data_IF_685300820778
#
_entry.id   IF_685300820778
#
_cell.length_a   1.000
_cell.length_b   1.000
_cell.length_c   1.000
_cell.angle_alpha   90.00
_cell.angle_beta   90.00
_cell.angle_gamma   90.00
#
_symmetry.space_group_name_H-M   'P 1'
#
loop_
_entity.id
_entity.type
_entity.pdbx_description
1 polymer ?
#
# COMPACT_ATOMS: atom_id res chain seq x y z
N UNK A 1 -21.99 -6.11 -62.46
CA UNK A 1 -20.74 -5.90 -61.31
C UNK A 1 -21.64 -5.15 -59.94
N UNK A 2 -21.53 -6.15 -58.63
CA UNK A 2 -22.07 -5.62 -57.81
C UNK A 2 -20.67 -4.64 -56.90
N UNK A 3 -21.07 -3.46 -56.35
CA UNK A 3 -20.03 -2.51 -55.34
C UNK A 3 -20.67 -3.18 -54.11
N UNK A 4 -20.45 -3.96 -53.34
CA UNK A 4 -20.82 -3.90 -51.77
C UNK A 4 -19.70 -3.24 -51.20
N UNK A 5 -21.10 -1.82 -50.49
CA UNK A 5 -20.80 -0.93 -49.03
C UNK A 5 -20.38 -1.34 -48.21
N UNK A 6 -18.59 -1.50 -48.21
CA UNK A 6 -18.45 -1.48 -46.96
C UNK A 6 -18.10 -1.00 -45.63
N UNK A 7 -19.48 -1.09 -45.09
CA UNK A 7 -19.78 0.03 -43.64
C UNK A 7 -19.38 -0.98 -43.05
N UNK A 8 -18.25 -0.39 -42.72
CA UNK A 8 -16.92 -0.64 -41.31
C UNK A 8 -18.07 -0.08 -40.11
N UNK A 9 -18.99 0.33 -39.92
CA UNK A 9 -19.41 0.82 -38.43
C UNK A 9 -19.53 -0.51 -37.27
N UNK A 10 -18.90 -1.11 -37.41
CA UNK A 10 -18.27 -2.07 -35.74
C UNK A 10 -17.06 -2.31 -35.87
N UNK A 11 -16.34 -1.24 -36.17
CA UNK A 11 -15.24 -1.36 -34.77
C UNK A 11 -15.86 -1.94 -33.50
N UNK A 12 -16.22 -2.94 -33.34
CA UNK A 12 -15.91 -3.45 -31.63
C UNK A 12 -14.56 -3.35 -30.85
N UNK A 13 -14.92 -1.97 -30.46
CA UNK A 13 -14.59 -1.94 -29.03
C UNK A 13 -14.71 -2.99 -28.29
N UNK A 14 -13.71 -4.06 -28.27
CA UNK A 14 -12.82 -4.50 -27.53
C UNK A 14 -12.69 -3.69 -26.36
N UNK A 15 -13.34 -3.36 -25.20
CA UNK A 15 -12.68 -3.08 -24.05
C UNK A 15 -12.24 -4.28 -23.39
N UNK A 16 -11.08 -4.49 -23.58
CA UNK A 16 -10.86 -5.49 -22.79
C UNK A 16 -11.10 -5.61 -20.84
N UNK A 17 -11.93 -6.79 -21.05
CA UNK A 17 -11.98 -6.94 -19.58
C UNK A 17 -11.09 -6.45 -18.50
N UNK A 18 -11.06 -5.06 -18.00
CA UNK A 18 -10.14 -4.93 -16.97
C UNK A 18 -9.55 -5.80 -15.98
N UNK A 19 -8.82 -6.52 -16.50
CA UNK A 19 -7.63 -7.30 -15.54
C UNK A 19 -7.14 -6.73 -15.07
N UNK A 20 -7.84 -6.13 -13.92
CA UNK A 20 -6.99 -5.56 -12.32
C UNK A 20 -5.53 -6.39 -12.15
N UNK A 21 -4.37 -6.37 -12.65
CA UNK A 21 -3.35 -6.89 -13.09
C UNK A 21 -2.89 -6.35 -11.83
N UNK A 22 -2.40 -6.58 -10.86
CA UNK A 22 -1.74 -6.16 -9.42
C UNK A 22 -0.66 -5.44 -10.11
N UNK A 23 -0.25 -4.37 -9.27
CA UNK A 23 1.25 -3.64 -9.90
C UNK A 23 2.38 -4.47 -10.33
N UNK A 24 2.22 -5.64 -10.01
CA UNK A 24 3.33 -6.45 -9.96
C UNK A 24 4.37 -6.62 -9.16
N UNK A 25 5.16 -7.77 -9.12
CA UNK A 25 6.95 -7.56 -8.61
C UNK A 25 7.65 -6.90 -8.84
N UNK A 26 7.40 -6.29 -9.80
CA UNK A 26 8.79 -5.65 -10.91
C UNK A 26 8.23 -4.37 -10.76
N UNK A 27 7.08 -3.91 -10.57
CA UNK A 27 7.03 -2.30 -9.87
C UNK A 27 7.49 -1.97 -8.92
N UNK A 28 7.62 -3.20 -7.82
CA UNK A 28 7.94 -2.80 -6.35
C UNK A 28 9.46 -1.88 -6.15
N UNK A 29 9.29 -0.99 -5.45
CA UNK A 29 10.26 -0.18 -4.91
C UNK A 29 11.38 -1.27 -5.05
N UNK A 30 12.90 -0.81 -5.16
CA UNK A 30 13.98 -1.60 -4.94
C UNK A 30 14.14 -1.90 -3.85
N UNK A 31 13.74 -0.83 -2.75
CA UNK A 31 14.21 -1.29 -1.31
C UNK A 31 13.59 -1.91 -0.82
N UNK A 32 12.63 -1.93 -1.11
CA UNK A 32 11.77 -3.18 -0.55
C UNK A 32 11.74 -4.62 -1.19
N UNK A 33 12.35 -4.80 -2.65
CA UNK A 33 12.95 -6.02 -3.44
C UNK A 33 14.08 -6.30 -2.34
N UNK A 34 14.74 -5.08 -2.15
CA UNK A 34 15.94 -5.78 -0.81
C UNK A 34 15.38 -5.93 0.28
N UNK A 35 14.30 -6.03 1.03
CA UNK A 35 14.03 -5.90 1.83
C UNK A 35 14.65 -7.26 2.63
N UNK A 36 15.29 -7.17 3.92
CA UNK A 36 15.72 -8.13 4.75
C UNK A 36 14.60 -8.58 5.62
N UNK A 37 13.68 -7.88 6.10
CA UNK A 37 12.38 -8.53 6.47
C UNK A 37 10.82 -8.88 6.28
N UNK A 38 10.25 -8.13 5.21
CA UNK A 38 9.64 -8.72 4.54
C UNK A 38 9.86 -10.08 3.67
N UNK A 39 9.43 -11.06 4.07
CA UNK A 39 9.31 -12.43 3.63
C UNK A 39 8.66 -12.34 2.17
N UNK A 40 8.63 -13.08 1.08
CA UNK A 40 8.53 -13.70 -0.63
C UNK A 40 6.89 -13.79 -0.47
N UNK A 41 6.23 -14.16 0.47
CA UNK A 41 4.90 -14.10 0.97
C UNK A 41 4.29 -12.66 1.11
N UNK A 42 4.74 -11.66 1.39
CA UNK A 42 4.55 -10.23 1.66
C UNK A 42 4.73 -9.44 0.44
N UNK A 43 5.63 -9.60 0.20
CA UNK A 43 5.95 -8.74 -1.47
C UNK A 43 5.54 -9.72 -1.92
N UNK A 44 4.70 -10.90 -2.58
CA UNK A 44 3.67 -11.11 -3.13
C UNK A 44 2.17 -10.33 -3.19
N UNK A 45 1.79 -10.28 -1.91
CA UNK A 45 1.24 -9.80 -1.31
C UNK A 45 0.78 -8.37 -1.75
N UNK A 46 2.09 -7.74 -1.57
CA UNK A 46 1.96 -6.04 -1.79
C UNK A 46 2.12 -6.09 -3.64
N UNK A 47 2.36 -7.07 -3.93
CA UNK A 47 2.60 -7.11 -5.90
C UNK A 47 1.42 -7.55 -6.12
N UNK A 48 0.38 -8.04 -5.21
CA UNK A 48 -0.97 -8.31 -6.05
C UNK A 48 -2.14 -7.57 -5.96
N UNK A 49 -1.09 -6.23 -5.01
CA UNK A 49 -2.44 -5.25 -5.14
C UNK A 49 -2.82 -4.72 -6.09
N UNK A 50 -4.08 -4.38 -6.56
CA UNK A 50 -4.36 -3.94 -7.65
C UNK A 50 -4.98 -2.63 -7.81
N UNK A 51 -4.88 -1.83 -6.94
CA UNK A 51 -5.53 -0.21 -6.48
C UNK A 51 -4.14 0.62 -5.48
N UNK A 52 -3.28 0.81 -5.74
CA UNK A 52 -2.44 1.85 -4.79
C UNK A 52 -3.47 2.74 -4.20
N UNK A 53 -3.40 2.97 -2.77
CA UNK A 53 -4.60 4.35 -2.05
C UNK A 53 -4.49 5.20 -2.93
N UNK A 54 -4.99 6.16 -3.30
CA UNK A 54 -5.58 7.08 -4.26
C UNK A 54 -4.35 8.44 -2.60
N UNK A 55 -4.02 9.26 -3.03
CA UNK A 55 -3.58 10.83 -2.32
C UNK A 55 -4.81 11.18 -1.43
N UNK A 56 -5.77 10.97 -2.07
CA UNK A 56 -6.78 11.25 -1.12
C UNK A 56 -7.90 10.48 0.11
N UNK A 57 -7.68 9.34 -0.30
CA UNK A 57 -7.70 8.38 0.36
C UNK A 57 -6.21 7.85 2.08
N UNK A 58 -4.98 8.15 0.91
CA UNK A 58 -3.93 8.77 2.11
C UNK A 58 -4.17 9.75 3.16
N UNK A 59 -4.44 10.84 2.54
CA UNK A 59 -4.57 12.27 3.48
C UNK A 59 -5.71 11.87 4.88
N UNK A 60 -6.90 11.11 3.98
CA UNK A 60 -8.02 10.82 5.01
C UNK A 60 -7.60 9.97 6.18
N UNK A 61 -6.52 8.86 5.88
CA UNK A 61 -5.84 8.12 6.48
C UNK A 61 -4.99 8.74 7.76
N UNK A 62 -4.17 9.31 7.44
CA UNK A 62 -2.90 10.10 8.23
C UNK A 62 -3.79 11.30 8.89
N UNK A 63 -5.25 11.96 8.14
CA UNK A 63 -5.64 12.93 9.15
C UNK A 63 -7.03 12.10 10.28
N UNK A 64 -6.95 10.71 9.97
CA UNK A 64 -7.85 9.50 11.18
C UNK A 64 -6.78 9.42 12.09
N UNK A 65 -5.51 9.01 12.11
CA UNK A 65 -4.34 9.14 12.95
C UNK A 65 -3.61 10.08 13.21
N UNK A 66 -3.98 11.02 12.58
CA UNK A 66 -3.32 12.15 13.44
C UNK A 66 -4.36 12.52 14.29
N UNK A 67 -5.05 13.25 14.52
CA UNK A 67 -6.28 12.53 15.73
C UNK A 67 -6.13 12.00 17.48
N UNK A 68 -5.53 11.02 16.90
CA UNK A 68 -5.55 9.78 17.64
C UNK A 68 -4.25 10.58 19.04
N UNK A 69 -4.74 10.50 20.33
CA UNK A 69 -4.12 10.70 21.01
C UNK A 69 -2.75 9.83 21.73
N UNK A 70 -1.85 9.27 21.28
CA UNK A 70 -0.71 8.89 21.86
C UNK A 70 -0.57 8.86 23.30
N UNK A 71 -0.83 8.02 23.89
CA UNK A 71 -0.62 8.46 25.56
C UNK A 71 0.69 6.94 25.26
N UNK A 72 2.01 7.65 25.97
CA UNK A 72 3.36 6.84 26.16
C UNK A 72 3.41 5.40 26.85
N UNK A 73 2.33 5.30 27.97
CA UNK A 73 1.72 4.11 28.27
C UNK A 73 1.52 2.85 27.69
N UNK A 74 0.75 3.65 26.49
CA UNK A 74 -0.12 2.49 25.32
C UNK A 74 1.22 2.25 24.68
N UNK A 75 2.19 2.23 24.53
CA UNK A 75 3.49 1.46 23.56
C UNK A 75 3.68 0.47 23.76
N UNK A 76 3.85 0.06 24.62
CA UNK A 76 3.89 -1.39 25.22
C UNK A 76 3.23 -2.43 25.06
N UNK A 77 1.99 -1.75 24.83
CA UNK A 77 0.50 -2.55 24.78
C UNK A 77 0.60 -2.39 23.03
N UNK A 78 0.63 -1.07 22.74
CA UNK A 78 0.60 -1.44 21.18
C UNK A 78 1.14 -2.46 20.37
N UNK A 79 2.48 -2.44 21.21
CA UNK A 79 3.67 -3.39 20.39
C UNK A 79 3.31 -4.87 20.77
N UNK A 80 2.72 -5.32 21.59
CA UNK A 80 2.36 -6.57 21.97
C UNK A 80 1.16 -7.26 21.28
N UNK A 81 -0.27 -6.14 20.68
CA UNK A 81 -1.12 -5.80 20.37
C UNK A 81 -0.82 -5.98 18.81
N UNK A 82 0.20 -6.02 18.34
CA UNK A 82 0.94 -5.07 16.87
C UNK A 82 0.13 -4.12 15.80
N UNK A 83 -0.63 -3.14 17.00
CA UNK A 83 -1.38 -2.00 16.76
C UNK A 83 -0.79 -1.12 15.99
N UNK A 84 -1.05 -1.57 14.98
CA UNK A 84 -0.40 -0.66 13.54
C UNK A 84 -0.88 0.96 13.45
N UNK A 85 -1.50 1.14 13.93
CA UNK A 85 -2.19 2.41 14.02
C UNK A 85 -1.61 3.14 14.91
N UNK A 86 -1.01 2.90 15.78
CA UNK A 86 -0.12 3.74 16.89
C UNK A 86 1.13 4.04 16.72
N UNK A 87 1.57 2.66 15.73
CA UNK A 87 3.03 2.85 14.61
C UNK A 87 2.90 4.57 13.73
N UNK A 88 1.88 4.40 13.03
CA UNK A 88 1.39 5.37 12.26
C UNK A 88 1.36 6.34 12.80
N UNK A 89 0.81 6.97 13.55
CA UNK A 89 0.32 7.60 14.35
C UNK A 89 1.76 8.50 15.32
N UNK A 90 2.67 7.85 15.55
CA UNK A 90 4.14 7.92 16.02
C UNK A 90 4.82 8.51 14.58
N UNK A 91 5.02 8.03 13.84
CA UNK A 91 5.50 8.04 12.68
C UNK A 91 5.10 9.48 12.31
N UNK A 92 3.67 10.13 12.13
CA UNK A 92 3.27 11.04 11.88
C UNK A 92 3.15 12.57 12.74
N UNK A 93 3.71 12.32 14.24
CA UNK A 93 3.90 13.23 15.31
C UNK A 93 5.65 12.95 15.55
N UNK A 94 5.97 12.11 15.30
CA UNK A 94 7.78 12.31 15.27
C UNK A 94 8.03 12.12 13.99
N UNK A 95 8.46 13.16 13.05
CA UNK A 95 9.33 13.27 12.11
C UNK A 95 10.36 12.49 12.68
N UNK A 96 10.38 11.54 13.38
CA UNK A 96 11.72 11.04 13.72
C UNK A 96 12.50 9.76 12.76
N UNK A 97 13.89 9.69 12.21
CA UNK A 97 14.49 8.93 11.32
C UNK A 97 13.83 7.15 11.84
N UNK A 98 13.06 6.71 11.16
CA UNK A 98 12.38 5.21 11.31
C UNK A 98 13.19 4.47 10.75
N UNK A 99 14.36 3.50 10.71
CA UNK A 99 14.72 2.79 9.75
C UNK A 99 13.81 2.16 9.13
N UNK A 100 14.38 1.19 7.91
CA UNK A 100 13.46 0.57 6.74
C UNK A 100 13.26 -0.82 7.48
N UNK A 101 14.00 -1.21 8.08
CA UNK A 101 13.60 -2.65 9.35
C UNK A 101 12.57 -2.60 9.59
N UNK A 102 12.60 -1.23 10.45
CA UNK A 102 11.20 -0.52 11.44
C UNK A 102 9.78 -0.46 10.69
N UNK A 103 9.46 0.01 9.77
CA UNK A 103 8.39 0.17 8.66
C UNK A 103 8.37 -1.12 8.02
N UNK A 104 9.32 -1.72 7.72
CA UNK A 104 9.10 -3.33 7.13
C UNK A 104 8.60 -4.43 8.45
N UNK A 105 8.72 -3.82 9.51
CA UNK A 105 8.87 -4.92 10.16
C UNK A 105 7.15 -4.29 10.41
N UNK A 106 6.72 -3.31 10.57
CA UNK A 106 4.96 -2.58 10.61
C UNK A 106 4.20 -3.05 9.79
N UNK A 107 4.60 -3.24 8.20
CA UNK A 107 4.06 -3.36 7.24
C UNK A 107 3.78 -4.77 7.05
N UNK A 108 4.51 -5.66 7.68
CA UNK A 108 4.77 -7.33 7.49
C UNK A 108 3.55 -7.11 8.90
N UNK A 109 3.16 -6.33 9.96
CA UNK A 109 2.22 -6.80 10.67
C UNK A 109 0.59 -6.70 10.09
N UNK A 110 0.50 -5.55 9.09
CA UNK A 110 -0.57 -4.87 8.56
C UNK A 110 -0.84 -5.89 7.29
N UNK A 111 0.24 -6.58 7.07
CA UNK A 111 0.26 -7.12 5.94
C UNK A 111 -0.95 -8.86 6.41
N UNK A 112 -0.35 -9.16 7.59
CA UNK A 112 -0.61 -10.48 7.93
C UNK A 112 -2.22 -10.02 8.64
N UNK A 113 -2.58 -8.97 9.29
CA UNK A 113 -3.73 -8.75 9.66
C UNK A 113 -4.74 -8.40 8.49
N UNK A 114 -4.23 -9.07 6.96
CA UNK A 114 -4.81 -8.17 5.58
C UNK A 114 -5.04 -7.07 5.25
N UNK A 115 -4.60 -5.38 6.15
CA UNK A 115 -4.34 -4.79 5.62
C UNK A 115 -3.25 -4.04 4.64
N UNK A 116 -3.36 -4.78 3.53
CA UNK A 116 -1.88 -4.47 2.80
C UNK A 116 -2.11 -3.02 1.84
N UNK A 117 -3.18 -2.27 2.32
CA UNK A 117 -3.91 -0.82 2.30
C UNK A 117 -2.48 -0.08 2.78
N UNK A 118 -2.76 -0.40 4.16
CA UNK A 118 -1.94 -0.24 5.49
C UNK A 118 -0.92 0.02 5.03
N UNK A 119 0.10 -0.93 5.31
CA UNK A 119 1.38 -0.96 4.46
C UNK A 119 2.04 -0.30 3.40
N UNK A 120 0.79 -0.34 2.30
CA UNK A 120 1.10 1.00 1.13
C UNK A 120 1.59 2.05 2.39
N UNK A 121 0.69 2.59 2.68
CA UNK A 121 0.38 4.29 3.25
C UNK A 121 1.73 4.54 4.10
N UNK A 122 2.13 3.30 4.81
CA UNK A 122 3.50 3.36 5.82
C UNK A 122 4.14 3.55 4.84
N UNK A 123 4.94 2.61 3.96
CA UNK A 123 5.75 2.94 2.85
C UNK A 123 5.57 4.38 2.00
N UNK A 124 4.86 4.88 1.69
CA UNK A 124 4.79 6.31 1.30
C UNK A 124 5.09 7.41 2.11
N UNK A 125 4.05 7.42 3.32
CA UNK A 125 4.76 8.27 4.54
C UNK A 125 6.59 7.94 4.83
N UNK A 126 7.00 6.85 4.89
CA UNK A 126 8.33 7.33 4.87
C UNK A 126 8.79 7.02 4.03
N UNK A 127 8.49 6.99 2.74
CA UNK A 127 9.50 7.44 1.48
C UNK A 127 9.09 8.82 0.88
N UNK A 128 7.94 9.94 1.94
CA UNK A 128 7.95 11.47 1.86
C UNK A 128 8.39 11.89 2.37
N UNK A 129 9.44 11.39 3.28
CA UNK A 129 10.02 12.18 4.56
C UNK A 129 11.36 11.98 4.59
#
# INVERSE_FOLDING_TARGET
>A
GFYTDCRMENLFELHMPRQKIGIGYDALPKKLRSSSVLSAKHLSMLASMENVPDQLQYEEWVRRFSKEKVSSKDQKKAFSEKNVAYFVSTMIQNKVGVSQDQIETWMSWAIDQGQTEVAWNIWTLWSQG
#
